data_IF_105685591141
#
_entry.id   IF_105685591141
#
_cell.length_a   1.000
_cell.length_b   1.000
_cell.length_c   1.000
_cell.angle_alpha   90.00
_cell.angle_beta   90.00
_cell.angle_gamma   90.00
#
_symmetry.space_group_name_H-M   'P 1'
#
loop_
_entity.id
_entity.type
_entity.pdbx_description
1 polymer ?
#
# COMPACT_ATOMS: atom_id res chain seq x y z
N UNK A 1 2.52 -6.37 -27.53
CA UNK A 1 1.98 -4.99 -27.15
C UNK A 1 2.52 -4.74 -26.29
N UNK A 2 3.49 -3.82 -26.25
CA UNK A 2 3.99 -2.90 -24.73
C UNK A 2 2.96 -2.21 -24.27
N UNK A 3 2.35 -2.27 -23.34
CA UNK A 3 1.82 -1.55 -21.94
C UNK A 3 2.82 -0.53 -21.23
N UNK A 4 3.07 0.07 -22.08
CA UNK A 4 4.12 1.28 -21.05
C UNK A 4 4.29 1.61 -19.95
N UNK A 5 4.70 1.27 -19.03
CA UNK A 5 4.53 1.30 -17.40
C UNK A 5 5.40 2.59 -17.08
N UNK A 6 4.66 3.38 -17.12
CA UNK A 6 5.36 4.84 -16.42
C UNK A 6 4.13 5.15 -15.66
N UNK A 7 5.33 6.09 -14.59
CA UNK A 7 4.58 6.01 -13.14
C UNK A 7 4.63 5.19 -11.79
N UNK A 8 5.11 4.24 -12.11
CA UNK A 8 5.17 3.71 -10.39
C UNK A 8 6.92 2.84 -10.40
N UNK A 9 7.42 3.54 -9.82
CA UNK A 9 8.66 3.12 -9.40
C UNK A 9 9.16 2.56 -8.32
N UNK A 10 9.23 1.23 -8.47
CA UNK A 10 9.65 0.45 -6.79
C UNK A 10 10.40 1.14 -5.94
N UNK A 11 11.51 1.52 -6.69
CA UNK A 11 12.75 2.10 -5.98
C UNK A 11 12.25 3.32 -5.38
N UNK A 12 11.56 4.19 -5.62
CA UNK A 12 10.60 5.43 -4.81
C UNK A 12 9.62 4.94 -3.82
N UNK A 13 9.61 3.52 -3.92
CA UNK A 13 8.12 3.50 -2.92
C UNK A 13 9.17 3.09 -2.05
N UNK A 14 9.75 2.19 -1.99
CA UNK A 14 10.91 1.64 -1.18
C UNK A 14 11.47 2.67 -0.64
N UNK A 15 12.22 3.52 -1.09
CA UNK A 15 13.33 4.82 -0.29
C UNK A 15 12.28 5.81 0.67
N UNK A 16 10.87 6.08 -0.13
CA UNK A 16 9.93 6.39 0.81
C UNK A 16 9.49 5.92 1.64
N UNK A 17 9.07 4.88 2.05
CA UNK A 17 8.70 3.73 2.97
C UNK A 17 9.59 3.57 3.90
N UNK A 18 10.34 3.40 3.81
CA UNK A 18 12.27 3.43 5.13
C UNK A 18 11.80 4.49 5.47
N UNK A 19 11.71 5.66 5.49
CA UNK A 19 11.79 7.33 5.73
C UNK A 19 10.66 7.28 6.47
N UNK A 20 9.05 6.90 5.46
CA UNK A 20 7.98 7.20 5.74
C UNK A 20 7.36 5.88 7.51
N UNK A 21 8.22 4.81 7.26
CA UNK A 21 8.18 3.80 8.33
C UNK A 21 8.69 4.00 9.30
N UNK A 22 9.69 4.81 9.64
CA UNK A 22 9.92 5.17 11.25
C UNK A 22 9.41 6.57 11.72
N UNK A 23 8.11 7.02 10.77
CA UNK A 23 7.04 8.19 11.24
C UNK A 23 5.61 7.65 10.95
N UNK A 24 5.34 7.28 10.70
CA UNK A 24 3.87 6.31 10.36
C UNK A 24 3.51 5.08 11.28
N UNK A 25 4.22 4.33 11.39
CA UNK A 25 4.24 3.25 12.56
C UNK A 25 3.78 1.86 11.41
N UNK A 26 4.22 1.13 12.23
CA UNK A 26 3.91 -0.60 11.50
C UNK A 26 2.82 -0.63 10.85
N UNK A 27 2.14 -0.10 11.52
CA UNK A 27 0.58 -1.02 10.59
C UNK A 27 0.24 -0.52 9.51
N UNK A 28 0.52 0.81 8.86
CA UNK A 28 0.14 1.41 8.19
C UNK A 28 1.81 1.08 6.42
N UNK A 29 2.58 0.81 7.60
CA UNK A 29 3.79 0.02 6.30
C UNK A 29 3.19 -1.18 5.96
N UNK A 30 2.28 -1.71 7.02
CA UNK A 30 1.91 -2.87 6.81
C UNK A 30 1.22 -3.35 5.37
N UNK A 31 0.22 -2.56 5.60
CA UNK A 31 -1.04 -2.43 4.48
C UNK A 31 -0.59 -1.86 3.45
N UNK A 32 0.48 -1.32 3.31
CA UNK A 32 0.90 -0.54 2.15
C UNK A 32 2.01 -1.98 1.43
N UNK A 33 2.55 -2.41 2.42
CA UNK A 33 3.31 -3.96 2.00
C UNK A 33 2.04 -4.96 1.20
N UNK A 34 1.09 -4.97 2.11
CA UNK A 34 0.02 -5.84 1.61
C UNK A 34 -0.14 -5.59 -0.17
N UNK A 35 -0.82 -4.31 -0.05
CA UNK A 35 -1.19 -3.86 -1.60
C UNK A 35 0.23 -3.60 -2.66
N UNK A 36 1.35 -3.61 -2.08
CA UNK A 36 2.41 -3.75 -2.97
C UNK A 36 2.53 -5.39 -3.56
N UNK A 37 2.67 -6.22 -2.38
CA UNK A 37 2.95 -8.28 -3.05
C UNK A 37 1.68 -8.28 -3.93
N UNK A 38 0.57 -7.90 -3.10
CA UNK A 38 -0.52 -7.85 -4.16
C UNK A 38 -0.80 -7.77 -5.56
N UNK A 39 -0.64 -6.39 -5.84
CA UNK A 39 -0.20 -5.87 -7.23
C UNK A 39 0.92 -7.01 -7.90
N UNK A 40 1.87 -7.27 -7.32
CA UNK A 40 2.68 -8.20 -8.37
C UNK A 40 1.64 -9.68 -8.49
N UNK A 41 0.50 -9.99 -8.13
CA UNK A 41 -0.12 -11.06 -9.38
C UNK A 41 -0.44 -10.93 -10.30
N UNK A 42 -0.17 -11.89 -11.21
CA UNK A 42 -0.37 -11.69 -12.76
C UNK A 42 -1.71 -11.94 -12.65
N UNK A 43 -2.15 -12.53 -12.17
CA UNK A 43 -3.65 -12.92 -12.35
C UNK A 43 -4.55 -11.68 -11.72
N UNK A 44 -4.07 -10.88 -11.37
CA UNK A 44 -4.86 -9.40 -10.25
C UNK A 44 -5.49 -8.75 -11.68
N UNK A 45 -6.73 -8.66 -11.67
CA UNK A 45 -7.60 -7.63 -12.12
C UNK A 45 -7.37 -6.51 -12.57
N UNK A 46 -7.68 -5.72 -13.56
CA UNK A 46 -7.02 -4.93 -14.30
C UNK A 46 -7.41 -3.48 -13.10
N UNK A 47 -8.54 -3.46 -12.71
CA UNK A 47 -9.24 -2.60 -11.79
C UNK A 47 -8.91 -2.91 -10.48
N UNK A 48 -8.64 -4.05 -10.06
CA UNK A 48 -7.49 -4.09 -8.73
C UNK A 48 -6.51 -3.30 -8.94
N UNK A 49 -5.56 -3.92 -9.54
CA UNK A 49 -3.90 -3.31 -10.22
C UNK A 49 -4.71 -1.73 -10.22
N UNK A 50 -5.79 -1.30 -10.96
CA UNK A 50 -5.71 0.17 -10.77
C UNK A 50 -5.93 1.05 -9.26
N UNK A 51 -6.63 0.22 -8.64
CA UNK A 51 -7.14 0.80 -7.38
C UNK A 51 -5.76 0.77 -6.30
N UNK A 52 -5.06 -0.01 -6.34
CA UNK A 52 -3.52 -0.64 -5.51
C UNK A 52 -2.78 0.76 -6.24
N UNK A 53 -2.49 1.11 -7.50
CA UNK A 53 -1.77 1.98 -8.15
C UNK A 53 -2.00 3.29 -7.54
N UNK A 54 -3.83 3.33 -7.71
CA UNK A 54 -4.02 5.15 -7.07
C UNK A 54 -3.45 5.09 -5.62
N UNK A 55 -3.69 4.02 -5.06
CA UNK A 55 -3.10 4.16 -3.41
C UNK A 55 -1.91 4.56 -3.17
N UNK A 56 -0.79 3.46 -3.77
CA UNK A 56 -0.11 3.73 -3.55
C UNK A 56 0.57 5.00 -4.21
N UNK A 57 0.32 5.09 -4.93
CA UNK A 57 0.62 6.64 -5.97
C UNK A 57 0.21 7.82 -4.76
N UNK A 58 -1.28 7.73 -4.63
CA UNK A 58 -1.31 8.57 -3.21
C UNK A 58 -0.34 9.04 -1.97
N UNK A 59 -0.32 7.25 -1.82
CA UNK A 59 0.79 7.61 -0.68
C UNK A 59 2.48 8.33 -0.79
N UNK A 60 2.83 7.64 -2.04
CA UNK A 60 4.28 8.36 -2.86
C UNK A 60 4.21 9.60 -2.89
N UNK A 61 3.33 10.24 -3.50
CA UNK A 61 3.34 11.22 -3.60
C UNK A 61 3.77 12.59 -2.99
N UNK A 62 4.57 13.51 -3.33
CA UNK A 62 4.59 14.62 -2.48
C UNK A 62 3.63 15.50 -2.83
N UNK A 63 2.86 16.64 -1.10
CA UNK A 63 1.41 16.93 -1.51
C UNK A 63 1.29 17.94 -2.38
N UNK A 64 2.31 18.49 -2.82
CA UNK A 64 2.60 19.06 -3.56
C UNK A 64 2.08 18.47 -5.47
N UNK A 65 1.82 17.86 -5.77
CA UNK A 65 1.61 17.01 -6.62
C UNK A 65 -0.33 16.85 -6.95
N UNK A 66 -0.64 17.09 -5.57
CA UNK A 66 -2.00 16.77 -5.55
C UNK A 66 -2.68 17.89 -6.32
N UNK A 67 -3.68 17.44 -7.13
CA UNK A 67 -4.75 18.92 -7.88
C UNK A 67 -5.38 19.77 -6.79
N UNK A 68 -5.87 20.68 -6.86
CA UNK A 68 -6.08 21.60 -5.97
C UNK A 68 -8.00 21.29 -5.44
N UNK A 69 -8.52 20.36 -6.55
CA UNK A 69 -9.57 19.59 -7.13
C UNK A 69 -10.05 18.71 -5.81
N UNK A 70 -8.54 17.72 -5.68
CA UNK A 70 -8.91 16.80 -4.21
C UNK A 70 -8.55 17.61 -3.53
N UNK A 71 -8.53 18.42 -3.62
CA UNK A 71 -7.84 19.31 -1.90
C UNK A 71 -9.70 19.56 -0.87
N UNK A 72 -10.73 19.63 -1.48
CA UNK A 72 -12.39 19.94 -0.80
C UNK A 72 -12.65 18.75 -0.21
N UNK A 73 -12.07 17.37 -0.20
CA UNK A 73 -12.78 16.05 -0.22
C UNK A 73 -12.47 15.49 1.37
N UNK A 74 -11.82 16.63 2.16
CA UNK A 74 -11.47 16.29 3.53
C UNK A 74 -10.30 15.86 3.71
N UNK A 75 -9.31 16.41 4.24
CA UNK A 75 -7.84 16.15 4.59
C UNK A 75 -7.93 15.00 5.73
N UNK A 76 -8.53 14.70 6.43
CA UNK A 76 -8.59 13.67 7.58
C UNK A 76 -8.27 12.28 7.20
N UNK A 77 -8.21 11.86 6.40
CA UNK A 77 -8.96 10.28 4.97
C UNK A 77 -7.72 10.05 4.79
N UNK A 78 -6.46 10.26 5.01
CA UNK A 78 -4.66 9.90 4.49
C UNK A 78 -4.55 8.05 4.63
N UNK A 79 -5.30 7.67 5.71
CA UNK A 79 -5.05 6.59 6.06
C UNK A 79 -6.45 5.33 5.37
N UNK A 80 -7.36 6.03 5.75
CA UNK A 80 -8.27 5.53 5.02
C UNK A 80 -8.69 5.49 2.79
N UNK A 81 -7.80 6.17 2.32
CA UNK A 81 -7.40 5.81 1.12
C UNK A 81 -6.81 4.62 0.69
N UNK A 82 -5.62 4.09 1.48
CA UNK A 82 -4.72 2.67 1.92
C UNK A 82 -5.39 2.16 2.22
N UNK A 83 -6.35 2.17 3.08
CA UNK A 83 -7.10 1.26 4.10
C UNK A 83 -8.47 0.95 3.57
N UNK A 84 -9.52 1.77 2.76
CA UNK A 84 -10.03 1.18 1.74
C UNK A 84 -9.88 0.61 0.22
N UNK A 85 -8.29 0.96 -0.03
CA UNK A 85 -8.12 0.26 -1.19
C UNK A 85 -7.64 -1.40 -0.92
N UNK A 86 -7.12 -1.46 0.59
CA UNK A 86 -6.52 -3.22 1.42
C UNK A 86 -8.06 -4.10 1.15
N UNK A 87 -9.09 -3.35 1.46
CA UNK A 87 -10.76 -3.70 2.23
C UNK A 87 -10.95 -3.98 0.66
N UNK A 88 -10.87 -3.42 -0.64
CA UNK A 88 -11.27 -3.45 -1.66
C UNK A 88 -10.58 -4.99 -2.68
N UNK A 89 -9.36 -4.50 -2.47
CA UNK A 89 -8.44 -6.05 -2.85
C UNK A 89 -8.36 -7.22 -2.02
N UNK A 90 -9.00 -7.16 -0.61
CA UNK A 90 -8.89 -8.13 0.19
C UNK A 90 -8.81 -9.43 -0.28
N UNK A 91 -10.05 -9.71 -1.27
CA UNK A 91 -10.22 -11.01 -2.04
C UNK A 91 -8.84 -11.69 -2.80
N UNK A 92 -8.18 -10.79 -2.89
CA UNK A 92 -6.86 -11.38 -4.10
C UNK A 92 -5.46 -11.48 -2.52
N UNK A 93 -6.06 -11.14 -1.22
CA UNK A 93 -4.86 -11.28 -0.42
C UNK A 93 -4.92 -12.76 -0.03
N UNK A 94 -3.79 -12.99 -0.14
CA UNK A 94 -3.14 -14.89 0.76
C UNK A 94 -2.42 -14.69 1.53
N UNK A 95 -2.56 -16.17 2.13
CA UNK A 95 -1.18 -16.06 3.12
C UNK A 95 0.25 -16.00 2.81
N UNK A 96 0.56 -16.55 1.24
CA UNK A 96 1.44 -15.57 0.48
C UNK A 96 1.96 -14.58 0.73
N UNK A 97 1.18 -13.58 0.16
CA UNK A 97 1.14 -12.48 0.57
C UNK A 97 1.40 -11.74 1.72
N UNK A 98 0.53 -12.03 2.87
CA UNK A 98 1.16 -11.64 4.22
C UNK A 98 2.12 -11.98 4.70
N UNK A 99 2.20 -13.12 4.58
CA UNK A 99 3.91 -13.70 4.98
C UNK A 99 5.11 -12.81 4.13
N UNK A 100 5.11 -12.30 2.97
CA UNK A 100 5.56 -11.41 1.86
C UNK A 100 6.31 -10.22 2.91
N UNK A 101 5.13 -9.65 3.39
CA UNK A 101 4.40 -8.05 3.84
C UNK A 101 5.24 -8.15 5.30
N UNK A 102 4.85 -9.44 6.26
CA UNK A 102 5.28 -9.62 7.64
C UNK A 102 7.12 -9.92 7.65
N UNK A 103 7.25 -10.77 6.86
CA UNK A 103 8.67 -10.48 6.67
C UNK A 103 9.66 -9.68 6.92
N UNK A 104 8.94 -8.78 5.15
CA UNK A 104 9.44 -7.35 5.18
C UNK A 104 9.34 -5.93 6.26
N UNK A 105 8.15 -6.33 6.72
CA UNK A 105 7.74 -5.45 8.21
C UNK A 105 8.93 -5.82 9.34
N UNK A 106 9.16 -7.01 9.65
CA UNK A 106 10.02 -7.55 10.64
C UNK A 106 11.34 -7.02 10.59
N UNK A 107 11.26 -7.28 9.16
CA UNK A 107 13.26 -6.65 9.07
C UNK A 107 13.18 -5.47 9.17
N UNK A 108 12.26 -4.59 9.10
CA UNK A 108 12.04 -3.18 9.47
C UNK A 108 12.18 -2.49 10.80
N UNK A 109 10.96 -3.14 11.40
CA UNK A 109 10.91 -2.68 12.57
C UNK A 109 11.05 -3.66 14.32
N UNK A 110 11.60 -4.82 13.60
CA UNK A 110 12.08 -6.10 14.67
C UNK A 110 10.31 -7.15 14.96
N UNK A 111 10.87 -8.19 15.17
CA UNK A 111 9.94 -8.74 15.29
C UNK A 111 8.73 -8.81 16.11
N UNK A 112 8.43 -7.51 17.15
CA UNK A 112 7.72 -7.27 18.18
C UNK A 112 6.41 -6.99 17.36
N UNK A 113 6.38 -6.81 16.17
CA UNK A 113 5.43 -5.94 15.49
C UNK A 113 4.15 -6.44 15.31
N UNK A 114 2.97 -6.14 15.88
CA UNK A 114 1.64 -6.86 15.35
C UNK A 114 0.71 -6.60 14.48
N UNK A 115 0.65 -7.47 13.60
CA UNK A 115 -0.31 -7.41 12.30
C UNK A 115 -1.97 -7.55 12.49
N UNK A 116 -2.09 -8.52 13.53
CA UNK A 116 -3.40 -9.39 13.88
C UNK A 116 -4.52 -7.86 13.60
N UNK A 117 -4.55 -6.98 14.39
CA UNK A 117 -5.85 -6.17 13.93
C UNK A 117 -6.10 -6.25 12.57
N UNK A 118 -4.52 -5.89 11.52
CA UNK A 118 -5.10 -6.12 10.47
C UNK A 118 -5.38 -6.81 9.43
N UNK A 119 -5.04 -7.96 10.16
CA UNK A 119 -5.11 -9.25 9.17
C UNK A 119 -6.71 -9.74 9.87
N UNK A 120 -7.45 -9.41 10.99
CA UNK A 120 -8.69 -9.94 11.48
C UNK A 120 -9.70 -8.56 10.11
N UNK A 121 -9.14 -7.39 9.68
CA UNK A 121 -10.34 -6.96 8.54
C UNK A 121 -10.06 -7.11 7.38
N UNK A 122 -8.92 -7.97 6.73
CA UNK A 122 -9.02 -8.81 5.72
C UNK A 122 -9.31 -10.19 5.59
N UNK A 123 -9.45 -11.12 6.55
CA UNK A 123 -9.93 -12.50 6.88
C UNK A 123 -11.45 -12.68 6.93
#
# INVERSE_FOLDING_TARGET
MEFTSEHFSDKKLWEKLKVFAKKAGSSIVYIVLLLYFTLQKPELPVKAKGTIIGALGYFILPIDLIPDALIGLGYTDDLSAVGLALLQVAIYIDEDIKNKAKAKLQEWFGESVDTSEIDSKID
#
